data_IF_415847255244
#
_entry.id   IF_415847255244
#
_cell.length_a   1.000
_cell.length_b   1.000
_cell.length_c   1.000
_cell.angle_alpha   90.00
_cell.angle_beta   90.00
_cell.angle_gamma   90.00
#
_symmetry.space_group_name_H-M   'P 1'
#
loop_
_entity.id
_entity.type
_entity.pdbx_description
1 polymer ?
#
# COMPACT_ATOMS: atom_id res chain seq x y z
N UNK A 1 -22.27 -18.29 -10.06
CA UNK A 1 -21.47 -17.41 -11.12
C UNK A 1 -21.67 -15.65 -10.93
N UNK A 2 -20.73 -15.13 -10.70
CA UNK A 2 -20.99 -13.98 -10.97
C UNK A 2 -21.53 -13.85 -12.43
N UNK A 3 -22.74 -12.46 -12.55
CA UNK A 3 -22.95 -12.05 -13.89
C UNK A 3 -22.53 -11.66 -14.76
N UNK A 4 -21.66 -12.32 -16.01
CA UNK A 4 -21.44 -11.67 -17.16
C UNK A 4 -22.58 -10.32 -17.50
N UNK A 5 -21.44 -9.37 -17.36
CA UNK A 5 -21.98 -7.58 -17.49
C UNK A 5 -21.30 -7.44 -19.32
N UNK A 6 -22.78 -6.66 -19.62
CA UNK A 6 -22.26 -6.27 -20.95
C UNK A 6 -21.54 -5.04 -20.83
N UNK A 7 -20.87 -3.92 -21.90
CA UNK A 7 -20.55 -2.90 -21.95
C UNK A 7 -21.02 -1.97 -21.21
N UNK A 8 -22.26 -1.66 -21.74
CA UNK A 8 -23.15 -0.59 -20.49
C UNK A 8 -23.40 -0.95 -19.32
N UNK A 9 -23.58 -2.10 -18.62
CA UNK A 9 -23.64 -2.61 -17.06
C UNK A 9 -22.11 -2.10 -16.94
N UNK A 10 -21.06 -2.76 -17.04
CA UNK A 10 -19.77 -2.69 -16.83
C UNK A 10 -19.30 -1.38 -16.30
N UNK A 11 -19.46 -0.39 -17.34
CA UNK A 11 -19.34 0.62 -17.84
C UNK A 11 -20.23 1.82 -16.24
N UNK A 12 -21.68 1.38 -16.12
CA UNK A 12 -22.63 1.76 -15.24
C UNK A 12 -21.80 1.41 -13.84
N UNK A 13 -21.31 -0.13 -13.77
CA UNK A 13 -20.95 -0.28 -12.40
C UNK A 13 -19.41 0.14 -12.07
N UNK A 14 -18.55 0.71 -13.02
CA UNK A 14 -17.54 1.15 -12.46
C UNK A 14 -17.73 2.79 -12.19
N UNK A 15 -18.60 3.43 -12.94
CA UNK A 15 -18.96 4.70 -12.74
C UNK A 15 -19.47 4.71 -11.20
N UNK A 16 -20.61 3.44 -10.67
CA UNK A 16 -21.31 3.88 -9.52
C UNK A 16 -20.07 3.96 -8.56
N UNK A 17 -19.24 2.77 -8.52
CA UNK A 17 -18.16 2.30 -7.90
C UNK A 17 -17.09 3.90 -7.79
N UNK A 18 -16.67 4.51 -8.73
CA UNK A 18 -16.00 5.76 -8.69
C UNK A 18 -16.34 6.52 -7.78
N UNK A 19 -18.08 7.00 -7.98
CA UNK A 19 -18.40 8.17 -7.29
C UNK A 19 -18.71 7.16 -5.32
N UNK A 20 -18.91 5.87 -5.48
CA UNK A 20 -18.27 5.46 -3.86
C UNK A 20 -17.04 5.96 -3.44
N UNK A 21 -15.99 5.71 -4.15
CA UNK A 21 -14.56 5.80 -3.89
C UNK A 21 -14.61 7.23 -3.79
N UNK A 22 -15.22 7.94 -4.36
CA UNK A 22 -14.39 9.35 -4.36
C UNK A 22 -15.53 10.09 -3.07
N UNK A 23 -16.50 9.35 -2.19
CA UNK A 23 -17.36 9.76 -1.16
C UNK A 23 -16.21 9.32 0.13
N UNK A 24 -14.95 8.86 -0.35
CA UNK A 24 -13.77 8.17 0.50
C UNK A 24 -14.26 7.74 1.73
N UNK A 25 -15.00 6.78 1.80
CA UNK A 25 -15.51 6.13 3.19
C UNK A 25 -14.01 5.31 3.80
N UNK A 26 -14.54 5.47 5.20
CA UNK A 26 -13.39 5.30 6.10
C UNK A 26 -13.85 3.91 6.68
N UNK A 27 -12.89 2.87 7.01
CA UNK A 27 -13.85 1.36 7.61
C UNK A 27 -12.56 1.63 9.11
N UNK A 28 -13.61 0.78 9.63
CA UNK A 28 -13.05 0.09 11.12
C UNK A 28 -12.31 -0.65 11.08
N UNK A 29 -12.28 -1.88 10.19
CA UNK A 29 -11.60 -3.19 10.67
C UNK A 29 -10.37 -2.81 10.19
N UNK A 30 -10.23 -1.83 9.58
CA UNK A 30 -8.80 -1.34 9.15
C UNK A 30 -8.15 -0.15 9.47
N UNK A 31 -8.72 0.16 11.18
CA UNK A 31 -8.74 1.38 11.32
C UNK A 31 -8.81 2.29 10.83
N UNK A 32 -9.89 2.66 9.92
CA UNK A 32 -10.48 3.71 9.29
C UNK A 32 -9.74 3.87 8.06
N UNK A 33 -8.83 3.31 7.49
CA UNK A 33 -8.36 2.85 6.11
C UNK A 33 -9.35 2.94 5.54
N UNK A 34 -8.98 2.85 3.97
CA UNK A 34 -9.65 2.95 2.85
C UNK A 34 -10.08 1.65 2.05
N UNK A 35 -10.57 1.68 1.08
CA UNK A 35 -10.91 0.07 0.06
C UNK A 35 -9.64 -0.44 -0.12
N UNK A 36 -8.46 0.02 -0.25
CA UNK A 36 -6.64 -0.52 -0.85
C UNK A 36 -6.65 -1.11 0.77
N UNK A 37 -6.61 -1.18 1.68
CA UNK A 37 -6.68 -1.05 2.84
C UNK A 37 -7.30 -2.79 2.98
N UNK A 38 -8.69 -2.53 2.83
CA UNK A 38 -9.46 -3.37 2.87
C UNK A 38 -9.09 -4.58 2.53
N UNK A 39 -8.63 -4.47 0.70
CA UNK A 39 -8.20 -5.18 -0.32
C UNK A 39 -6.94 -5.74 0.19
N UNK A 40 -6.28 -5.61 1.29
CA UNK A 40 -4.96 -5.73 1.83
C UNK A 40 -5.10 -6.22 2.97
N UNK A 41 -6.24 -6.44 3.69
CA UNK A 41 -6.43 -6.62 4.90
C UNK A 41 -6.78 -8.37 4.70
N UNK A 42 -7.70 -8.71 3.36
CA UNK A 42 -8.93 -9.36 2.98
C UNK A 42 -8.11 -10.26 2.91
N UNK A 43 -6.70 -11.38 3.39
CA UNK A 43 -6.47 -12.83 3.03
C UNK A 43 -7.50 -13.51 4.08
N UNK A 44 -8.21 -14.35 2.87
CA UNK A 44 -9.14 -15.23 2.98
C UNK A 44 -8.89 -16.38 3.82
N UNK A 45 -9.30 -16.93 5.04
CA UNK A 45 -9.14 -18.23 5.41
C UNK A 45 -9.51 -19.17 4.28
N UNK A 46 -9.95 -18.86 3.75
CA UNK A 46 -10.65 -19.64 2.27
C UNK A 46 -9.90 -20.13 1.37
N UNK A 47 -9.49 -18.65 0.45
CA UNK A 47 -8.41 -18.35 -0.74
C UNK A 47 -7.53 -18.53 -0.10
N UNK A 48 -6.71 -17.39 0.87
CA UNK A 48 -5.23 -17.54 1.16
C UNK A 48 -4.40 -16.20 0.14
N UNK A 49 -5.49 -15.56 -0.90
CA UNK A 49 -5.00 -14.95 -1.89
C UNK A 49 -5.52 -13.79 -1.58
N UNK A 50 -4.90 -12.27 -2.03
CA UNK A 50 -5.02 -11.02 -2.33
C UNK A 50 -6.14 -10.97 -3.60
N UNK A 51 -7.35 -10.19 -3.73
CA UNK A 51 -8.38 -9.98 -4.61
C UNK A 51 -7.41 -8.79 -5.33
N UNK A 52 -6.41 -9.40 -6.41
CA UNK A 52 -5.40 -8.50 -6.59
C UNK A 52 -6.20 -7.59 -8.38
N UNK A 53 -7.42 -8.35 -8.64
CA UNK A 53 -7.97 -8.00 -9.45
C UNK A 53 -9.14 -6.39 -9.21
N UNK A 54 -9.32 -6.75 -7.61
CA UNK A 54 -10.13 -5.65 -7.00
C UNK A 54 -9.15 -4.53 -7.29
N UNK A 55 -7.85 -5.36 -6.33
CA UNK A 55 -7.29 -4.18 -6.14
C UNK A 55 -6.77 -3.09 -7.57
N UNK A 56 -6.67 -4.01 -8.43
CA UNK A 56 -6.02 -3.05 -9.53
C UNK A 56 -7.12 -2.18 -10.04
N UNK A 57 -8.17 -2.71 -10.10
CA UNK A 57 -9.85 -1.93 -10.33
C UNK A 57 -9.97 -0.73 -9.36
N UNK A 58 -9.54 -0.62 -7.86
CA UNK A 58 -9.96 0.33 -7.39
C UNK A 58 -8.43 1.15 -7.11
N UNK A 59 -7.44 1.18 -8.07
CA UNK A 59 -6.17 1.72 -8.30
C UNK A 59 -6.60 2.39 -9.88
N UNK A 60 -7.29 1.59 -10.87
CA UNK A 60 -7.69 2.49 -11.77
C UNK A 60 -8.80 3.48 -11.61
N UNK A 61 -9.50 3.23 -10.75
CA UNK A 61 -10.39 4.16 -10.06
C UNK A 61 -10.31 5.05 -9.85
N UNK A 62 -8.73 5.45 -9.18
CA UNK A 62 -8.32 6.81 -8.73
C UNK A 62 -8.17 6.65 -7.10
N UNK A 63 -7.80 5.24 -6.47
CA UNK A 63 -7.88 4.91 -4.79
C UNK A 63 -6.63 5.67 -4.54
N UNK A 64 -6.38 6.49 -3.79
CA UNK A 64 -4.78 6.62 -3.45
C UNK A 64 -4.30 5.97 -2.70
N UNK A 65 -3.34 5.17 -3.36
CA UNK A 65 -2.72 3.90 -2.75
C UNK A 65 -1.61 4.64 -1.50
N UNK A 66 -1.28 5.67 -1.30
CA UNK A 66 -0.50 6.39 -0.13
C UNK A 66 -1.50 6.68 0.84
N UNK A 67 -2.94 6.62 0.57
CA UNK A 67 -3.84 6.54 1.85
C UNK A 67 -3.33 6.31 3.55
N UNK A 68 -3.38 7.13 4.06
CA UNK A 68 -2.99 6.50 5.63
C UNK A 68 -4.65 6.24 6.67
N UNK A 69 -4.73 5.16 7.32
CA UNK A 69 -5.14 4.66 8.46
C UNK A 69 -5.61 5.95 9.45
N UNK A 70 -5.89 5.84 10.89
CA UNK A 70 -6.80 6.42 11.56
C UNK A 70 -4.90 6.28 12.71
N UNK A 71 -3.95 5.19 12.12
CA UNK A 71 -2.95 5.42 12.84
C UNK A 71 -1.75 5.34 12.12
N UNK A 72 -1.77 6.27 10.91
CA UNK A 72 -0.81 6.21 9.76
C UNK A 72 -0.09 5.06 9.07
N UNK A 73 -0.87 3.61 8.85
CA UNK A 73 -0.36 2.94 8.58
C UNK A 73 -1.21 3.06 6.77
N UNK A 74 -0.25 2.70 5.89
CA UNK A 74 -0.51 2.88 4.74
C UNK A 74 -1.37 1.11 3.97
N UNK A 75 -1.89 0.91 2.82
CA UNK A 75 -1.97 -0.26 2.37
C UNK A 75 -0.74 -1.20 2.20
N UNK A 76 0.56 -0.51 2.12
CA UNK A 76 1.87 -1.66 2.17
C UNK A 76 2.36 -1.45 3.90
N UNK A 77 1.82 -1.42 4.66
CA UNK A 77 2.13 -1.72 5.97
C UNK A 77 0.90 -2.64 6.36
N UNK A 78 -0.22 -2.78 5.97
CA UNK A 78 -1.10 -3.90 6.34
C UNK A 78 -0.60 -5.02 5.70
N UNK A 79 0.28 -4.98 4.15
CA UNK A 79 0.85 -5.83 3.27
C UNK A 79 2.11 -6.32 4.45
N UNK A 80 2.84 -5.36 4.82
CA UNK A 80 3.78 -6.03 5.42
C UNK A 80 3.80 -6.51 7.12
N UNK A 81 2.35 -6.40 7.75
CA UNK A 81 2.12 -6.50 8.76
C UNK A 81 1.35 -8.16 8.79
N UNK A 82 0.59 -8.39 7.93
CA UNK A 82 -0.16 -10.10 7.95
C UNK A 82 1.21 -11.07 8.21
N UNK A 83 0.88 -11.99 8.88
CA UNK A 83 1.25 -13.49 8.75
C UNK A 83 1.23 -14.06 7.35
N UNK A 84 2.39 -14.48 6.85
CA UNK A 84 2.15 -15.07 5.58
C UNK A 84 2.39 -16.96 6.39
N UNK A 85 1.86 -17.45 6.13
CA UNK A 85 1.70 -19.13 6.24
C UNK A 85 3.27 -19.44 5.25
N UNK A 86 3.46 -18.88 3.93
CA UNK A 86 4.54 -19.14 3.05
C UNK A 86 4.74 -17.60 2.08
N UNK A 87 5.81 -16.90 1.65
CA UNK A 87 5.52 -16.34 0.59
C UNK A 87 5.32 -16.65 -0.92
N UNK A 88 4.34 -16.18 -1.27
CA UNK A 88 3.91 -16.50 -2.81
C UNK A 88 3.84 -15.45 -3.85
N UNK A 89 3.78 -16.06 -4.95
CA UNK A 89 3.63 -14.78 -6.05
C UNK A 89 2.38 -14.07 -5.97
N UNK A 90 1.08 -14.11 -5.46
CA UNK A 90 0.35 -13.30 -5.13
C UNK A 90 0.89 -12.13 -3.93
N UNK A 91 1.18 -12.67 -2.61
CA UNK A 91 2.01 -11.19 -2.17
C UNK A 91 2.69 -10.50 -3.09
N UNK A 92 3.84 -11.00 -3.74
CA UNK A 92 4.60 -10.65 -4.74
C UNK A 92 4.15 -9.39 -5.24
N UNK A 93 3.11 -10.18 -6.26
CA UNK A 93 2.04 -9.01 -6.80
C UNK A 93 1.12 -8.24 -6.39
N UNK A 94 0.65 -8.69 -5.04
CA UNK A 94 0.16 -7.38 -4.71
C UNK A 94 0.87 -6.18 -4.57
N UNK A 95 2.50 -6.11 -3.63
CA UNK A 95 3.49 -4.96 -3.42
C UNK A 95 3.50 -4.62 -4.63
N UNK A 96 3.85 -5.32 -5.44
CA UNK A 96 4.56 -4.45 -7.32
C UNK A 96 3.19 -3.71 -7.59
N UNK A 97 1.93 -3.98 -7.26
CA UNK A 97 1.04 -3.73 -7.64
C UNK A 97 0.16 -1.88 -7.26
N UNK A 98 1.04 -2.30 -6.30
CA UNK A 98 0.83 -0.65 -5.24
C UNK A 98 1.74 0.08 -5.57
N UNK A 99 3.37 -0.51 -5.39
CA UNK A 99 4.41 0.35 -5.67
C UNK A 99 4.57 0.79 -7.01
N UNK A 100 3.56 0.03 -8.09
CA UNK A 100 3.74 0.33 -9.46
C UNK A 100 2.76 1.74 -10.22
N UNK A 101 1.70 1.40 -8.37
CA UNK A 101 0.49 2.44 -8.50
C UNK A 101 1.23 3.98 -8.04
N UNK A 102 2.40 4.07 -7.37
CA UNK A 102 3.20 5.52 -6.86
C UNK A 102 2.76 5.02 -5.23
N UNK A 103 2.66 3.94 -4.91
CA UNK A 103 2.57 3.81 -3.23
C UNK A 103 4.28 4.43 -2.39
N UNK A 104 4.42 4.68 -1.69
CA UNK A 104 5.62 4.70 -0.76
C UNK A 104 5.78 3.78 0.10
N UNK A 105 6.69 3.30 -0.02
CA UNK A 105 7.03 1.64 0.67
C UNK A 105 8.04 2.62 2.32
N UNK A 106 8.15 3.93 2.58
CA UNK A 106 9.05 4.50 2.68
C UNK A 106 8.30 5.61 3.58
N UNK A 107 6.90 5.80 3.45
CA UNK A 107 6.08 6.62 4.24
C UNK A 107 5.99 6.24 5.85
N UNK A 108 6.20 6.51 6.58
CA UNK A 108 5.88 6.43 8.18
C UNK A 108 4.56 6.45 8.89
N UNK A 109 4.42 5.90 9.74
CA UNK A 109 2.82 5.56 9.99
C UNK A 109 3.24 6.60 11.11
N UNK A 110 2.00 6.63 12.24
CA UNK A 110 2.03 7.27 13.38
C UNK A 110 3.34 7.57 14.36
N UNK A 111 4.53 6.45 14.81
CA UNK A 111 4.82 5.62 15.20
C UNK A 111 6.31 5.75 14.75
N UNK A 112 6.68 6.39 13.34
CA UNK A 112 7.35 6.63 12.54
C UNK A 112 8.23 5.04 12.15
N UNK A 113 7.36 4.13 12.25
CA UNK A 113 7.71 2.40 11.41
C UNK A 113 7.43 3.07 10.06
N UNK A 114 7.73 2.40 8.81
CA UNK A 114 7.75 2.51 7.72
C UNK A 114 7.39 0.83 7.02
N UNK A 115 6.74 0.64 5.81
CA UNK A 115 6.26 -0.51 5.24
C UNK A 115 7.57 -1.06 4.90
N UNK A 116 8.45 -0.64 4.63
CA UNK A 116 10.05 -1.03 4.11
C UNK A 116 10.69 -1.59 5.43
N UNK A 117 10.35 -1.09 6.69
CA UNK A 117 10.99 -1.02 7.94
C UNK A 117 10.28 -2.80 8.67
N UNK A 118 9.30 -2.85 8.28
CA UNK A 118 8.55 -3.84 8.42
C UNK A 118 9.06 -5.28 7.31
N UNK A 119 9.29 -5.03 6.56
CA UNK A 119 9.50 -5.85 5.11
C UNK A 119 10.88 -6.53 6.05
N UNK A 120 11.92 -5.14 6.23
CA UNK A 120 13.08 -5.74 6.94
C UNK A 120 13.22 -7.18 8.29
N UNK A 121 12.09 -6.78 8.69
CA UNK A 121 12.17 -7.69 9.74
C UNK A 121 11.25 -8.66 9.09
N UNK A 122 10.26 -9.29 8.65
CA UNK A 122 10.17 -9.94 8.01
C UNK A 122 11.13 -11.13 6.80
N UNK A 123 12.13 -10.51 6.41
CA UNK A 123 13.46 -10.71 5.97
C UNK A 123 13.91 -11.39 7.17
N UNK A 124 14.43 -10.52 7.53
CA UNK A 124 15.41 -11.40 8.84
C UNK A 124 14.74 -12.39 9.34
N UNK A 125 12.94 -12.57 9.75
CA UNK A 125 12.92 -13.80 10.44
C UNK A 125 12.60 -14.87 9.77
N UNK A 126 12.60 -14.47 8.30
CA UNK A 126 12.45 -15.52 6.83
C UNK A 126 13.91 -16.40 7.01
N UNK A 127 15.08 -15.07 7.55
CA UNK A 127 16.26 -15.67 7.09
C UNK A 127 17.19 -16.65 8.40
N UNK A 128 16.25 -16.26 9.38
CA UNK A 128 16.50 -16.89 10.68
C UNK A 128 16.15 -18.23 10.64
N UNK A 129 14.96 -18.42 10.18
CA UNK A 129 13.87 -19.58 9.92
C UNK A 129 14.74 -20.54 7.98
N UNK A 130 15.68 -20.34 7.86
CA UNK A 130 16.19 -20.73 6.58
C UNK A 130 15.83 -20.48 5.47
N UNK A 131 15.11 -19.73 5.14
CA UNK A 131 13.78 -19.18 4.37
C UNK A 131 14.57 -17.78 3.27
N UNK A 132 14.96 -18.21 2.42
CA UNK A 132 16.07 -16.75 1.44
C UNK A 132 14.40 -16.51 0.17
N UNK A 133 14.73 -15.19 0.68
CA UNK A 133 13.54 -14.73 -0.04
C UNK A 133 13.97 -13.46 -1.43
N UNK A 134 14.46 -13.51 -2.64
CA UNK A 134 14.83 -13.06 -3.63
C UNK A 134 14.49 -11.66 -3.97
N UNK A 135 13.03 -11.63 -3.61
CA UNK A 135 11.60 -10.85 -3.80
C UNK A 135 12.37 -9.76 -2.99
N UNK A 136 12.11 -10.15 -1.49
CA UNK A 136 12.06 -9.25 -0.47
C UNK A 136 13.61 -8.71 -0.61
N UNK A 137 14.61 -9.41 -0.79
CA UNK A 137 15.81 -8.95 -0.83
C UNK A 137 16.22 -7.78 -1.93
N UNK A 138 15.52 -8.01 -3.25
CA UNK A 138 15.46 -7.18 -4.23
C UNK A 138 14.77 -5.87 -3.60
N UNK A 139 13.72 -5.50 -2.79
CA UNK A 139 12.79 -5.00 -2.69
C UNK A 139 13.35 -3.95 -1.50
N UNK A 140 14.09 -4.50 -0.14
CA UNK A 140 14.82 -3.91 0.57
C UNK A 140 15.99 -3.21 -0.08
N UNK A 141 16.62 -3.36 -0.54
CA UNK A 141 18.11 -3.29 -1.54
C UNK A 141 17.90 -2.41 -2.73
N UNK A 142 16.36 -1.95 -2.99
CA UNK A 142 16.03 -1.11 -4.20
C UNK A 142 16.52 0.41 -3.98
N UNK A 143 17.46 0.61 -4.44
CA UNK A 143 17.45 2.37 -4.68
C UNK A 143 16.29 2.67 -4.67
N UNK A 144 15.93 3.70 -4.09
CA UNK A 144 14.35 4.70 -3.85
C UNK A 144 14.54 6.23 -4.91
N UNK A 145 13.58 6.85 -5.37
CA UNK A 145 13.85 8.05 -6.01
C UNK A 145 14.91 8.82 -5.52
N UNK A 146 15.27 10.10 -5.62
CA UNK A 146 16.11 11.03 -5.17
C UNK A 146 15.18 11.65 -3.95
N UNK A 147 13.84 12.09 -4.82
CA UNK A 147 12.71 12.78 -4.18
C UNK A 147 12.43 12.24 -2.88
N UNK A 148 11.83 11.31 -2.51
CA UNK A 148 11.42 10.28 -1.74
C UNK A 148 12.57 10.00 0.02
N UNK A 149 14.02 10.08 -0.91
CA UNK A 149 14.86 10.30 -0.10
C UNK A 149 15.12 11.63 0.61
N UNK A 150 14.67 12.75 -0.34
CA UNK A 150 15.33 14.49 0.13
C UNK A 150 14.34 14.37 0.96
N UNK A 151 12.82 14.43 1.02
CA UNK A 151 11.44 13.88 1.49
C UNK A 151 11.93 13.77 2.82
N UNK A 152 12.37 12.45 3.21
CA UNK A 152 12.60 11.60 4.46
C UNK A 152 13.86 12.27 5.16
N UNK A 153 15.02 12.80 4.34
CA UNK A 153 15.66 13.62 5.03
C UNK A 153 15.58 14.57 5.65
N UNK A 154 14.96 15.84 4.94
CA UNK A 154 14.02 16.92 5.09
C UNK A 154 13.30 16.83 6.76
N UNK A 155 12.21 15.73 6.44
CA UNK A 155 11.49 15.22 7.58
C UNK A 155 12.01 14.79 8.72
N UNK A 156 12.93 13.94 8.62
CA UNK A 156 13.87 13.30 10.00
C UNK A 156 14.36 14.49 10.84
N UNK A 157 15.62 15.51 9.76
CA UNK A 157 16.14 16.62 10.68
C UNK A 157 15.53 17.69 10.79
N UNK A 158 14.17 17.77 10.60
CA UNK A 158 13.12 18.52 10.74
C UNK A 158 13.55 20.34 10.13
N UNK A 159 14.44 20.26 8.60
CA UNK A 159 15.00 21.52 7.99
C UNK A 159 12.95 21.84 7.68
N UNK A 160 13.44 23.17 7.60
CA UNK A 160 12.24 24.06 7.16
C UNK A 160 12.02 23.89 6.15
N UNK A 161 10.57 23.85 5.44
CA UNK A 161 10.20 23.48 4.61
C UNK A 161 8.95 24.34 3.85
N UNK A 162 8.27 25.63 4.61
CA UNK A 162 6.99 26.01 4.59
C UNK A 162 6.87 27.01 3.33
N UNK A 163 8.67 27.19 2.42
CA UNK A 163 7.89 27.95 1.33
C UNK A 163 7.83 27.43 0.09
N UNK A 164 7.89 26.26 0.05
CA UNK A 164 7.50 25.14 -0.76
C UNK A 164 6.67 25.29 -1.64
N UNK A 165 6.04 24.58 -3.08
CA UNK A 165 4.72 24.67 -3.51
C UNK A 165 3.98 23.66 -2.24
N UNK A 166 2.50 23.83 -2.66
CA UNK A 166 1.63 23.16 -1.61
C UNK A 166 2.14 21.36 -2.21
N UNK A 167 2.21 21.36 -3.12
CA UNK A 167 2.48 19.45 -3.81
C UNK A 167 3.44 19.30 -3.02
N UNK A 168 4.99 20.00 -2.80
CA UNK A 168 6.35 19.75 -2.42
C UNK A 168 5.84 19.49 -1.01
N UNK A 169 4.99 20.39 -0.16
CA UNK A 169 4.32 20.47 1.26
C UNK A 169 3.93 19.08 1.06
N UNK A 170 2.68 18.95 0.60
CA UNK A 170 2.17 17.34 0.87
C UNK A 170 3.09 16.17 0.49
N UNK A 171 4.31 16.07 -0.40
CA UNK A 171 5.06 15.29 -0.90
C UNK A 171 6.05 14.98 0.54
N UNK A 172 6.22 15.78 1.42
CA UNK A 172 7.43 15.78 2.01
C UNK A 172 6.67 15.48 3.46
N UNK A 173 5.74 15.53 3.89
CA UNK A 173 4.77 15.19 4.45
C UNK A 173 4.27 14.01 4.58
N UNK A 174 4.63 13.15 3.81
CA UNK A 174 4.06 11.62 3.17
C UNK A 174 5.29 10.97 3.83
N UNK A 175 6.33 11.44 4.13
CA UNK A 175 8.08 10.44 4.20
C UNK A 175 8.37 11.44 5.55
#
# INVERSE_FOLDING_TARGET
MLPTLNEQETHRFKRTLYHFIRANYRFNRVGQGNLLHLACCSYTIITKLFPLDVMKLLLELGVDPSATSSNGMTALHVLASIEWERWSTNITDAIQLLLDSDAHIDQPDDEGITALDLFKLKEKELAENGISNDYLQRLIHKVRPLTCLAAQVVSRHGIPFDDLPSSLISFVNRH
#
